data_IF_472190479568
#
_entry.id   IF_472190479568
#
_cell.length_a   1.000
_cell.length_b   1.000
_cell.length_c   1.000
_cell.angle_alpha   90.00
_cell.angle_beta   90.00
_cell.angle_gamma   90.00
#
_symmetry.space_group_name_H-M   'P 1'
#
loop_
_entity.id
_entity.type
_entity.pdbx_description
1 polymer ?
#
# COMPACT_ATOMS: atom_id res chain seq x y z
N UNK A 1 23.73 54.55 17.37
CA UNK A 1 23.89 53.70 18.16
C UNK A 1 24.17 52.39 16.76
N UNK A 2 25.57 51.89 16.84
CA UNK A 2 25.64 50.76 15.87
C UNK A 2 25.28 49.57 15.67
N UNK A 3 24.36 49.32 14.15
CA UNK A 3 24.12 48.05 13.74
C UNK A 3 24.47 47.01 14.07
N UNK A 4 24.09 45.81 14.88
CA UNK A 4 24.35 44.58 15.20
C UNK A 4 25.25 44.05 13.79
N UNK A 5 26.44 42.83 14.03
CA UNK A 5 26.65 42.37 12.80
C UNK A 5 26.43 41.24 12.59
N UNK A 6 25.92 41.39 10.82
CA UNK A 6 24.94 40.66 10.29
C UNK A 6 26.16 39.12 10.32
N UNK A 7 24.84 38.21 11.30
CA UNK A 7 25.50 36.47 11.25
C UNK A 7 25.64 36.12 9.67
N UNK A 8 27.05 35.44 9.91
CA UNK A 8 27.64 34.72 8.97
C UNK A 8 26.35 33.81 7.82
N UNK A 9 26.35 33.61 6.88
CA UNK A 9 24.98 32.84 6.13
C UNK A 9 25.64 31.22 6.52
N UNK A 10 24.36 30.41 6.87
CA UNK A 10 24.77 28.80 7.38
C UNK A 10 25.58 28.12 6.14
N UNK A 11 26.35 27.47 6.61
CA UNK A 11 27.09 26.36 5.55
C UNK A 11 26.31 25.79 4.79
N UNK A 12 26.95 25.48 3.22
CA UNK A 12 26.14 24.82 2.45
C UNK A 12 25.88 23.13 3.07
N UNK A 13 24.56 23.04 2.44
CA UNK A 13 24.60 21.30 3.42
C UNK A 13 25.63 20.79 2.71
N UNK A 14 26.12 19.38 3.13
CA UNK A 14 26.84 18.68 2.92
C UNK A 14 26.16 17.49 1.61
N UNK A 15 26.90 17.74 0.90
CA UNK A 15 26.85 16.62 -0.30
C UNK A 15 26.12 15.67 -0.11
N UNK A 16 25.14 14.88 -0.60
CA UNK A 16 24.68 13.63 -0.01
C UNK A 16 25.34 12.25 0.27
N UNK A 17 25.42 11.88 1.38
CA UNK A 17 26.31 10.62 1.44
C UNK A 17 25.54 9.76 0.66
N UNK A 18 25.95 9.07 -0.52
CA UNK A 18 25.58 7.67 -0.73
C UNK A 18 24.59 7.15 -0.54
N UNK A 19 23.22 7.45 -1.43
CA UNK A 19 21.78 6.99 -1.07
C UNK A 19 21.72 5.30 -1.39
N UNK A 20 22.72 4.84 -1.41
CA UNK A 20 22.40 3.03 -1.20
C UNK A 20 22.62 2.54 0.37
N UNK A 21 23.02 4.05 0.75
CA UNK A 21 22.94 3.38 2.57
C UNK A 21 21.76 3.26 3.44
N UNK A 22 20.32 3.74 2.91
CA UNK A 22 19.22 3.76 2.75
C UNK A 22 18.70 2.36 2.08
N UNK A 23 19.19 1.66 1.50
CA UNK A 23 18.32 0.80 0.44
C UNK A 23 17.88 -0.32 1.51
N UNK A 24 17.98 -0.61 2.54
CA UNK A 24 17.34 -1.97 3.40
C UNK A 24 15.84 -1.09 4.12
N UNK A 25 16.40 0.45 4.26
CA UNK A 25 15.19 0.91 5.04
C UNK A 25 13.78 1.63 3.99
N UNK A 26 14.11 1.94 2.41
CA UNK A 26 13.57 1.92 1.55
C UNK A 26 12.97 0.75 1.04
N UNK A 27 13.53 -0.47 0.97
CA UNK A 27 12.99 -1.42 0.84
C UNK A 27 11.85 -2.01 1.41
N UNK A 28 11.91 -2.40 3.06
CA UNK A 28 11.18 -2.16 4.14
C UNK A 28 9.75 -1.13 3.60
N UNK A 29 9.84 -0.16 3.05
CA UNK A 29 8.87 0.73 3.28
C UNK A 29 8.38 0.24 2.12
N UNK A 30 8.88 -0.09 0.68
CA UNK A 30 8.53 -0.11 -0.37
C UNK A 30 7.47 -1.53 -0.28
N UNK A 31 7.73 -3.16 0.35
CA UNK A 31 7.28 -4.09 0.46
C UNK A 31 6.08 -4.18 1.36
N UNK A 32 6.60 -3.36 2.23
CA UNK A 32 5.17 -2.89 2.94
C UNK A 32 3.83 -2.42 1.89
N UNK A 33 4.34 -1.85 0.73
CA UNK A 33 3.35 -0.85 0.08
C UNK A 33 2.74 -1.70 -1.35
N UNK A 34 3.34 -2.72 -1.54
CA UNK A 34 3.80 -3.42 -2.86
C UNK A 34 3.42 -5.16 -2.40
N UNK A 35 2.71 -5.61 -2.81
CA UNK A 35 2.48 -7.03 -2.09
C UNK A 35 3.37 -8.26 -3.05
N UNK A 36 4.20 -7.48 -3.75
CA UNK A 36 5.54 -8.37 -4.15
C UNK A 36 7.33 -8.28 -3.72
N UNK A 37 7.93 -8.95 -3.56
CA UNK A 37 8.91 -8.58 -3.36
C UNK A 37 9.97 -8.19 -4.35
N UNK A 38 10.06 -8.69 -5.82
CA UNK A 38 10.07 -8.23 -6.55
C UNK A 38 10.27 -6.35 -7.05
N UNK A 39 8.57 -6.30 -7.22
CA UNK A 39 8.11 -5.21 -7.72
C UNK A 39 9.15 -3.97 -6.25
N UNK A 40 8.93 -4.35 -5.54
CA UNK A 40 9.71 -3.44 -4.20
C UNK A 40 11.30 -3.50 -4.25
N UNK A 41 11.79 -4.54 -4.88
CA UNK A 41 13.22 -4.20 -5.28
C UNK A 41 13.38 -3.16 -6.38
N UNK A 42 12.51 -3.77 -7.57
CA UNK A 42 12.66 -2.54 -8.97
C UNK A 42 12.01 -1.28 -8.33
N UNK A 43 11.15 -1.02 -7.57
CA UNK A 43 10.83 0.29 -6.99
C UNK A 43 12.30 1.22 -6.23
N UNK A 44 12.72 0.45 -5.11
CA UNK A 44 13.86 1.07 -4.58
C UNK A 44 15.12 1.21 -5.87
N UNK A 45 15.71 0.03 -6.82
CA UNK A 45 16.42 0.53 -7.89
C UNK A 45 16.43 2.08 -8.76
N UNK A 46 15.12 1.90 -8.98
CA UNK A 46 14.65 2.80 -9.99
C UNK A 46 14.50 4.55 -8.81
N UNK A 47 14.25 4.14 -7.20
CA UNK A 47 14.61 5.42 -6.67
C UNK A 47 15.95 5.47 -6.49
N UNK A 48 16.85 4.95 -6.53
CA UNK A 48 18.18 5.18 -6.30
C UNK A 48 18.80 5.73 -7.84
N UNK A 49 18.44 5.30 -8.64
CA UNK A 49 18.92 5.66 -9.90
C UNK A 49 18.32 7.12 -9.92
N UNK A 50 17.18 7.44 -9.84
CA UNK A 50 16.33 8.71 -9.90
C UNK A 50 17.26 9.74 -8.89
N UNK A 51 17.82 9.47 -7.89
CA UNK A 51 18.49 10.06 -6.89
C UNK A 51 19.65 10.57 -7.31
N UNK A 52 20.53 9.73 -7.99
CA UNK A 52 21.18 9.89 -8.21
C UNK A 52 21.55 10.91 -9.37
N UNK A 53 20.47 10.67 -10.78
CA UNK A 53 20.44 12.09 -11.70
C UNK A 53 20.01 13.15 -11.36
N UNK A 54 19.24 13.18 -10.34
CA UNK A 54 18.92 14.29 -9.25
C UNK A 54 19.60 14.66 -8.13
N UNK A 55 21.11 14.35 -7.79
CA UNK A 55 21.55 14.93 -7.43
C UNK A 55 22.40 16.10 -6.82
N UNK A 56 22.55 16.49 -8.31
CA UNK A 56 23.06 18.02 -8.64
C UNK A 56 22.11 18.75 -8.38
N UNK A 57 20.75 18.66 -8.38
CA UNK A 57 19.54 19.88 -8.00
C UNK A 57 18.95 19.29 -6.36
N UNK A 58 19.80 18.38 -5.38
CA UNK A 58 19.33 18.74 -4.38
C UNK A 58 20.32 19.77 -3.30
N UNK A 59 18.85 20.78 -2.76
CA UNK A 59 19.35 22.04 -1.99
C UNK A 59 19.67 21.78 -0.49
N UNK A 60 19.57 20.53 -0.02
CA UNK A 60 19.45 20.44 1.47
C UNK A 60 18.27 20.56 2.28
N UNK A 61 16.98 21.19 1.57
CA UNK A 61 16.05 21.51 2.25
C UNK A 61 15.48 20.64 3.37
N UNK A 62 15.71 19.56 2.91
CA UNK A 62 15.35 17.56 3.42
C UNK A 62 16.47 17.50 3.99
N UNK A 63 16.42 15.96 5.28
CA UNK A 63 17.51 15.45 5.14
C UNK A 63 17.02 14.41 3.71
N UNK A 64 18.51 13.82 3.29
CA UNK A 64 18.66 12.85 2.28
C UNK A 64 17.51 11.33 2.51
N UNK A 65 17.47 11.57 3.51
CA UNK A 65 16.38 9.99 3.48
C UNK A 65 15.26 10.89 3.79
N UNK A 66 14.39 11.84 3.78
CA UNK A 66 12.99 12.10 3.54
C UNK A 66 13.01 12.57 1.66
N UNK A 67 14.25 12.97 1.83
CA UNK A 67 14.06 13.35 -0.13
C UNK A 67 13.91 11.85 -0.86
N UNK A 68 14.39 11.17 -0.55
CA UNK A 68 14.45 9.22 -1.05
C UNK A 68 13.43 8.60 -0.76
N UNK A 69 12.56 9.38 -0.12
CA UNK A 69 11.05 8.93 0.89
C UNK A 69 10.26 9.18 -0.05
N UNK A 70 10.50 10.67 -0.70
CA UNK A 70 9.92 11.14 -1.60
C UNK A 70 9.77 10.61 -3.05
N UNK A 71 10.86 10.36 -3.51
CA UNK A 71 11.16 9.92 -4.59
C UNK A 71 10.39 8.18 -4.55
N UNK A 72 11.02 7.61 -3.74
CA UNK A 72 10.10 6.28 -3.61
C UNK A 72 8.49 6.15 -3.73
N UNK A 73 7.90 7.34 -2.91
CA UNK A 73 6.42 7.00 -2.84
C UNK A 73 5.77 7.92 -4.36
N UNK A 74 6.57 8.32 -4.86
CA UNK A 74 6.32 8.46 -6.32
C UNK A 74 6.08 7.46 -7.17
N UNK A 75 7.21 7.03 -7.36
CA UNK A 75 7.27 5.49 -8.04
C UNK A 75 6.40 4.47 -7.48
N UNK A 76 5.53 3.78 -6.15
CA UNK A 76 5.46 3.65 -5.99
C UNK A 76 3.29 3.98 -6.40
N UNK A 77 3.31 5.36 -6.75
CA UNK A 77 1.95 5.76 -7.00
C UNK A 77 2.66 5.77 -8.42
N UNK A 78 2.91 5.94 -8.91
CA UNK A 78 3.30 5.93 -10.70
C UNK A 78 3.14 4.08 -11.01
N UNK A 79 3.51 3.69 -10.36
CA UNK A 79 3.67 1.76 -10.32
C UNK A 79 2.15 1.18 -10.45
N UNK A 80 1.65 2.04 -9.31
CA UNK A 80 -0.17 1.73 -9.12
C UNK A 80 -0.65 2.55 -10.45
N UNK A 81 -0.69 3.38 -10.65
CA UNK A 81 -0.97 4.09 -11.79
C UNK A 81 -0.67 3.07 -12.99
N UNK A 82 0.55 2.89 -13.54
CA UNK A 82 0.79 2.44 -14.60
C UNK A 82 0.04 0.59 -14.92
N UNK A 83 -0.10 -0.03 -13.64
CA UNK A 83 -1.07 -1.29 -13.44
C UNK A 83 -2.44 -1.08 -13.24
N UNK A 84 -2.86 0.12 -12.87
CA UNK A 84 -4.26 0.11 -13.19
C UNK A 84 -4.42 0.20 -14.63
N UNK A 85 -3.84 0.75 -15.53
CA UNK A 85 -3.99 1.50 -16.66
C UNK A 85 -3.60 0.03 -17.64
N UNK A 86 -3.15 -1.40 -17.35
CA UNK A 86 -2.98 -2.07 -17.95
C UNK A 86 -4.13 -2.83 -18.63
N UNK A 87 -4.26 -2.67 -20.02
CA UNK A 87 -5.35 -2.82 -21.18
C UNK A 87 -5.85 -4.60 -20.53
N UNK A 88 -4.81 -5.65 -20.06
CA UNK A 88 -4.88 -6.97 -20.04
C UNK A 88 -6.06 -7.39 -19.32
N UNK A 89 -6.72 -6.38 -18.88
CA UNK A 89 -7.78 -7.20 -17.62
C UNK A 89 -9.14 -6.45 -18.24
N UNK A 90 -10.12 -7.72 -18.91
CA UNK A 90 -11.64 -6.84 -18.54
C UNK A 90 -11.82 -6.39 -17.24
N UNK A 91 -12.85 -5.47 -17.26
CA UNK A 91 -13.46 -4.93 -16.10
C UNK A 91 -14.66 -6.45 -16.01
N UNK A 92 -14.97 -7.44 -16.54
CA UNK A 92 -15.59 -8.88 -16.19
C UNK A 92 -14.77 -9.39 -15.33
N UNK A 93 -15.03 -9.19 -13.86
CA UNK A 93 -15.11 -10.39 -12.99
C UNK A 93 -16.20 -11.57 -13.92
N UNK A 94 -15.25 -12.36 -13.70
CA UNK A 94 -15.84 -13.83 -13.97
C UNK A 94 -17.35 -14.16 -12.97
N UNK A 95 -18.29 -14.97 -13.27
CA UNK A 95 -19.47 -15.45 -12.33
C UNK A 95 -18.53 -15.31 -11.20
N UNK A 96 -17.80 -16.16 -10.93
CA UNK A 96 -16.75 -16.52 -9.80
C UNK A 96 -16.47 -15.87 -9.02
N UNK A 97 -16.23 -14.55 -9.90
CA UNK A 97 -15.64 -13.43 -9.01
C UNK A 97 -16.30 -12.23 -8.25
N UNK A 98 -17.52 -12.67 -8.76
CA UNK A 98 -18.38 -11.62 -7.53
C UNK A 98 -18.09 -11.75 -6.01
N UNK A 99 -17.70 -11.76 -5.35
CA UNK A 99 -17.53 -11.92 -3.56
C UNK A 99 -19.09 -11.61 -3.15
N UNK A 100 -20.10 -10.65 -3.77
CA UNK A 100 -21.20 -10.20 -3.17
C UNK A 100 -21.76 -11.50 -3.28
N UNK A 101 -22.38 -12.38 -4.01
CA UNK A 101 -23.17 -13.48 -4.13
C UNK A 101 -22.95 -14.24 -3.10
N UNK A 102 -21.55 -14.43 -2.54
CA UNK A 102 -21.32 -15.13 -1.39
C UNK A 102 -21.49 -14.56 -0.41
N UNK A 103 -21.70 -13.14 -0.15
CA UNK A 103 -21.74 -12.60 0.93
C UNK A 103 -23.54 -12.76 0.96
N UNK A 104 -23.53 -11.90 0.12
CA UNK A 104 -24.96 -11.28 -0.26
C UNK A 104 -25.88 -12.00 -0.60
N UNK A 105 -27.73 -12.05 -0.28
CA UNK A 105 -28.47 -12.72 -0.41
C UNK A 105 -28.81 -12.28 -2.16
N UNK A 106 -28.83 -12.70 -3.00
CA UNK A 106 -29.37 -11.37 -4.49
C UNK A 106 -30.80 -10.92 -4.37
N UNK A 107 -31.80 -11.85 -3.56
CA UNK A 107 -33.03 -11.11 -3.51
C UNK A 107 -33.38 -9.86 -2.45
N UNK A 108 -32.55 -9.77 -1.44
CA UNK A 108 -32.80 -8.43 -0.59
C UNK A 108 -31.70 -7.89 -0.68
N UNK A 109 -30.29 -8.31 -0.86
CA UNK A 109 -29.19 -7.66 -0.54
C UNK A 109 -28.39 -7.92 0.48
N UNK A 110 -29.03 -8.15 1.81
CA UNK A 110 -28.80 -8.62 3.14
C UNK A 110 -27.89 -9.79 2.80
N UNK A 111 -26.86 -9.42 4.48
CA UNK A 111 -26.27 -11.33 4.63
C UNK A 111 -26.44 -12.52 4.05
N UNK A 112 -26.02 -13.33 4.31
CA UNK A 112 -26.79 -14.47 4.14
C UNK A 112 -26.25 -15.40 5.88
N UNK A 113 -27.03 -15.81 6.14
CA UNK A 113 -27.10 -16.70 7.66
C UNK A 113 -25.67 -17.30 8.29
N UNK A 114 -25.35 -16.11 9.29
CA UNK A 114 -23.71 -16.58 9.80
C UNK A 114 -22.68 -16.07 9.13
N UNK A 115 -23.31 -15.53 7.94
CA UNK A 115 -21.94 -14.38 7.00
C UNK A 115 -21.69 -13.29 6.95
N UNK A 116 -22.42 -12.22 8.03
CA UNK A 116 -22.42 -10.95 8.58
C UNK A 116 -21.26 -11.00 8.90
N UNK A 117 -20.75 -9.58 9.64
CA UNK A 117 -19.83 -9.37 10.06
C UNK A 117 -19.19 -9.58 11.31
N UNK A 118 -18.42 -10.44 12.19
CA UNK A 118 -18.58 -11.11 13.00
C UNK A 118 -17.34 -10.57 13.42
N UNK A 119 -17.52 -9.47 15.30
CA UNK A 119 -16.25 -9.48 16.17
C UNK A 119 -15.31 -9.99 15.64
N UNK A 120 -13.84 -9.91 14.74
CA UNK A 120 -12.28 -10.44 14.71
C UNK A 120 -12.06 -10.07 16.36
N UNK A 121 -12.17 -11.56 17.09
CA UNK A 121 -11.55 -11.84 18.62
C UNK A 121 -10.42 -10.86 18.28
N UNK A 122 -9.78 -9.71 18.61
CA UNK A 122 -9.01 -9.24 19.02
C UNK A 122 -8.61 -9.35 20.12
N UNK A 123 -7.88 -10.32 20.82
CA UNK A 123 -7.75 -10.74 22.09
C UNK A 123 -7.02 -9.47 22.47
N UNK A 124 -7.56 -8.84 23.72
CA UNK A 124 -7.10 -8.19 24.47
C UNK A 124 -6.22 -7.39 24.52
N UNK A 125 -5.49 -5.96 24.61
CA UNK A 125 -4.86 -5.38 25.55
C UNK A 125 -4.04 -6.21 26.44
N UNK A 126 -3.49 -7.04 26.21
CA UNK A 126 -2.44 -7.92 27.24
C UNK A 126 -0.91 -8.01 26.53
N UNK A 127 0.01 -6.96 26.14
CA UNK A 127 1.22 -7.44 25.88
C UNK A 127 2.18 -8.56 25.86
N UNK A 128 1.60 -9.63 24.74
CA UNK A 128 2.69 -10.82 24.83
C UNK A 128 3.83 -10.86 23.93
N UNK A 129 4.60 -11.62 24.65
CA UNK A 129 5.89 -11.60 23.05
C UNK A 129 5.98 -11.91 22.04
N UNK A 130 4.89 -13.05 21.79
CA UNK A 130 4.36 -13.58 20.27
C UNK A 130 3.70 -12.48 19.82
N UNK A 131 3.36 -11.31 20.34
CA UNK A 131 2.07 -10.22 19.12
C UNK A 131 3.12 -9.93 18.24
N UNK A 132 4.45 -10.17 18.63
CA UNK A 132 5.20 -9.37 17.15
C UNK A 132 5.39 -10.26 15.89
N UNK A 133 5.63 -11.54 16.70
CA UNK A 133 5.46 -12.64 15.54
C UNK A 133 3.96 -13.10 15.28
N UNK A 134 2.97 -13.32 15.80
CA UNK A 134 1.47 -12.98 15.41
C UNK A 134 1.40 -12.05 14.51
N UNK A 135 2.00 -10.72 14.26
CA UNK A 135 1.83 -9.58 13.70
C UNK A 135 2.15 -9.59 12.60
N UNK A 136 3.69 -10.71 12.46
CA UNK A 136 4.32 -11.18 11.26
C UNK A 136 3.85 -11.49 10.48
N UNK A 137 3.20 -12.87 10.60
CA UNK A 137 2.37 -14.10 10.47
C UNK A 137 1.04 -13.39 9.99
N UNK A 138 0.25 -12.52 10.46
CA UNK A 138 -0.97 -11.64 10.04
C UNK A 138 -0.63 -11.26 8.64
N UNK A 139 0.63 -10.00 8.75
CA UNK A 139 1.19 -9.37 7.57
C UNK A 139 1.50 -10.50 6.03
N UNK A 140 2.07 -11.25 6.75
CA UNK A 140 2.25 -12.15 5.32
C UNK A 140 0.99 -13.08 4.88
N UNK A 141 0.17 -13.30 5.54
CA UNK A 141 -1.10 -13.75 5.50
C UNK A 141 -1.99 -12.81 4.90
N UNK A 142 -1.83 -11.85 5.08
CA UNK A 142 -2.35 -10.24 4.27
C UNK A 142 -2.03 -10.17 2.89
N UNK A 143 -0.53 -9.71 2.91
CA UNK A 143 0.19 -10.01 1.64
C UNK A 143 -0.38 -11.27 0.23
N UNK A 144 0.18 -12.10 0.89
CA UNK A 144 -0.80 -13.53 -0.22
C UNK A 144 -1.70 -13.19 -0.47
N UNK A 145 -3.00 -12.45 0.26
CA UNK A 145 -4.31 -12.23 -0.14
C UNK A 145 -4.27 -10.65 -1.22
N UNK A 146 -3.14 -10.01 -0.92
CA UNK A 146 -3.56 -8.86 -1.54
C UNK A 146 -2.74 -9.04 -3.19
N UNK A 147 -2.04 -10.17 -3.33
CA UNK A 147 -1.61 -10.66 -4.56
C UNK A 147 -2.43 -11.41 -5.31
N UNK A 148 -3.32 -11.94 -4.94
CA UNK A 148 -4.98 -12.27 -5.66
C UNK A 148 -6.04 -11.28 -5.88
N UNK A 149 -5.74 -9.59 -5.45
CA UNK A 149 -6.29 -9.06 -5.65
C UNK A 149 -6.46 -8.69 -7.26
N UNK A 150 -7.48 -8.21 -8.03
CA UNK A 150 -7.85 -7.53 -9.43
C UNK A 150 -5.79 -6.68 -9.24
N UNK A 151 -5.37 -6.25 -10.67
CA UNK A 151 -4.41 -5.23 -10.19
C UNK A 151 -5.10 -3.38 -10.62
N UNK A 152 -6.43 -3.63 -10.42
CA UNK A 152 -7.25 -2.45 -10.27
C UNK A 152 -7.19 -2.12 -8.78
N UNK A 153 -7.82 -3.11 -8.41
CA UNK A 153 -8.41 -3.51 -6.82
C UNK A 153 -7.09 -3.01 -5.82
N UNK A 154 -6.22 -4.08 -6.22
CA UNK A 154 -4.45 -3.62 -5.73
C UNK A 154 -4.39 -2.07 -6.02
N UNK A 155 -4.16 -1.53 -6.32
CA UNK A 155 -4.26 -0.21 -6.93
C UNK A 155 -4.86 0.58 -5.71
N UNK A 156 -6.16 0.55 -5.89
CA UNK A 156 -7.31 1.84 -5.54
C UNK A 156 -6.95 1.03 -3.41
N UNK A 157 -6.87 -0.22 -3.34
CA UNK A 157 -6.69 -0.59 -1.72
C UNK A 157 -5.15 0.33 -1.67
N UNK A 158 -4.05 -0.09 -2.01
CA UNK A 158 -2.65 0.37 -1.76
C UNK A 158 -2.91 1.85 -1.65
N UNK A 159 -3.67 2.64 -2.59
CA UNK A 159 -4.16 4.15 -2.88
C UNK A 159 -4.66 4.53 -1.61
N UNK A 160 -5.61 3.83 -1.34
CA UNK A 160 -6.63 4.83 -0.10
C UNK A 160 -6.06 3.88 0.97
N UNK A 161 -5.51 2.65 1.59
CA UNK A 161 -5.21 2.34 2.66
C UNK A 161 -4.13 2.21 3.40
N UNK A 162 -3.45 2.29 2.17
CA UNK A 162 -1.83 2.21 2.85
C UNK A 162 -1.04 3.47 2.80
N UNK A 163 -1.63 4.51 1.61
CA UNK A 163 -0.86 5.76 1.15
C UNK A 163 -1.96 6.64 1.38
N UNK A 164 -3.70 6.17 1.95
CA UNK A 164 -4.20 7.74 2.87
C UNK A 164 -4.68 8.55 1.99
N UNK A 165 -4.59 8.50 0.42
CA UNK A 165 -4.88 9.35 -0.16
C UNK A 165 -6.55 9.59 0.13
N UNK A 166 -6.94 10.74 -0.49
CA UNK A 166 -8.42 10.86 -0.62
C UNK A 166 -9.07 10.19 -1.80
N UNK A 167 -10.30 10.07 -1.93
CA UNK A 167 -11.06 9.52 -2.85
C UNK A 167 -11.06 9.92 -4.27
N UNK A 168 -11.07 11.12 -4.56
CA UNK A 168 -11.34 12.09 -5.32
C UNK A 168 -9.65 12.17 -5.92
N UNK A 169 -8.85 12.42 -5.20
CA UNK A 169 -7.24 12.13 -5.83
C UNK A 169 -7.02 10.75 -6.01
N UNK A 170 -7.43 9.47 -5.97
CA UNK A 170 -7.72 8.43 -6.27
C UNK A 170 -8.50 8.23 -7.19
N UNK A 171 -9.45 8.95 -7.53
CA UNK A 171 -10.04 8.67 -8.97
C UNK A 171 -9.49 9.65 -10.13
N UNK A 172 -9.17 10.54 -10.15
CA UNK A 172 -7.86 11.19 -10.83
C UNK A 172 -6.71 10.70 -11.47
N UNK A 173 -5.81 9.82 -10.73
CA UNK A 173 -4.76 9.49 -10.60
C UNK A 173 -5.02 8.36 -11.09
N UNK A 174 -5.85 7.53 -10.95
CA UNK A 174 -6.27 6.10 -11.92
C UNK A 174 -7.61 5.97 -13.48
N UNK A 175 -8.18 7.78 -13.54
CA UNK A 175 -9.13 8.03 -14.45
C UNK A 175 -9.87 6.69 -13.93
N UNK A 176 -10.82 6.56 -12.89
CA UNK A 176 -11.86 6.04 -12.37
C UNK A 176 -12.87 6.81 -12.31
N UNK A 177 -14.03 6.46 -12.40
CA UNK A 177 -15.15 7.22 -11.56
C UNK A 177 -15.51 7.57 -10.81
N UNK A 178 -16.26 8.31 -9.47
CA UNK A 178 -16.58 7.62 -7.73
C UNK A 178 -17.27 6.97 -8.12
N UNK A 179 -18.25 6.63 -8.56
CA UNK A 179 -19.31 5.41 -8.15
C UNK A 179 -18.54 4.01 -8.69
N UNK A 180 -17.24 3.91 -9.42
CA UNK A 180 -17.02 2.66 -10.00
C UNK A 180 -15.74 2.99 -8.58
N UNK A 181 -14.94 3.89 -8.28
CA UNK A 181 -14.22 3.78 -6.95
C UNK A 181 -14.41 2.98 -5.70
N UNK A 182 -15.95 3.53 -5.01
CA UNK A 182 -16.61 2.75 -4.41
C UNK A 182 -16.88 0.80 -4.66
N UNK A 183 -17.61 0.64 -6.00
CA UNK A 183 -17.39 -0.96 -6.66
C UNK A 183 -16.11 -1.43 -5.69
N UNK A 184 -14.96 -0.86 -6.75
CA UNK A 184 -13.73 -1.02 -6.64
C UNK A 184 -13.38 -1.50 -4.82
N UNK A 185 -13.52 -0.92 -3.97
CA UNK A 185 -12.96 -0.82 -2.97
C UNK A 185 -14.15 -1.61 -2.18
N UNK A 186 -15.05 -1.85 -1.90
CA UNK A 186 -16.33 -2.70 -1.76
C UNK A 186 -15.53 -4.23 -1.86
N UNK A 187 -15.21 -4.67 -3.57
CA UNK A 187 -15.29 -5.66 -3.71
C UNK A 187 -13.88 -6.17 -3.23
N UNK A 188 -12.86 -5.07 -3.48
CA UNK A 188 -11.56 -5.69 -2.47
C UNK A 188 -11.26 -6.25 -0.74
N UNK A 189 -12.49 -5.24 -0.34
CA UNK A 189 -13.03 -5.76 1.17
C UNK A 189 -13.26 -6.72 1.35
N UNK A 190 -14.54 -7.35 0.54
CA UNK A 190 -15.05 -8.43 0.52
C UNK A 190 -14.22 -9.81 0.47
N UNK A 191 -13.28 -9.47 -0.91
CA UNK A 191 -12.52 -10.31 -1.42
C UNK A 191 -11.27 -10.77 0.19
N UNK A 192 -10.82 -9.37 0.57
CA UNK A 192 -9.80 -9.82 1.41
C UNK A 192 -10.40 -10.47 2.86
N UNK A 193 -11.74 -10.07 3.25
CA UNK A 193 -12.31 -10.44 4.33
C UNK A 193 -12.19 -12.30 4.30
N UNK A 194 -12.84 -12.54 2.93
CA UNK A 194 -12.93 -14.16 2.90
C UNK A 194 -11.28 -14.43 3.11
N UNK A 195 -10.65 -14.02 1.91
CA UNK A 195 -9.19 -14.66 2.34
C UNK A 195 -8.56 -14.53 3.61
N UNK A 196 -8.66 -13.63 4.46
CA UNK A 196 -8.46 -13.56 5.96
C UNK A 196 -9.09 -14.42 6.87
N UNK A 197 -10.22 -14.63 6.57
CA UNK A 197 -11.48 -15.53 7.32
C UNK A 197 -10.71 -16.65 7.12
N UNK A 198 -10.62 -17.11 6.01
CA UNK A 198 -9.94 -18.81 5.48
C UNK A 198 -8.71 -18.83 5.95
N UNK A 199 -7.55 -18.09 6.01
CA UNK A 199 -6.33 -18.37 5.73
C UNK A 199 -6.15 -17.91 7.21
N UNK A 200 -6.63 -17.14 8.12
CA UNK A 200 -5.69 -16.61 9.40
C UNK A 200 -7.03 -17.10 10.65
N UNK A 201 -8.73 -16.77 10.29
CA UNK A 201 -9.14 -16.72 11.54
C UNK A 201 -9.90 -18.07 11.30
N UNK A 202 -9.98 -18.87 10.41
CA UNK A 202 -10.56 -20.60 10.44
C UNK A 202 -9.38 -20.73 9.77
N UNK A 203 -7.95 -21.63 11.00
CA UNK A 203 -7.39 -22.33 10.05
C UNK A 203 -7.90 -23.65 9.90
N UNK A 204 -7.26 -24.67 9.05
CA UNK A 204 -7.70 -25.56 8.65
C UNK A 204 -7.74 -26.78 9.52
N UNK A 205 -9.10 -27.34 9.78
CA UNK A 205 -9.09 -28.11 10.72
C UNK A 205 -8.51 -29.48 10.27
N UNK A 206 -7.25 -29.67 11.71
CA UNK A 206 -6.04 -30.36 11.40
C UNK A 206 -6.68 -31.37 11.16
N UNK A 207 -6.11 -32.17 9.89
CA UNK A 207 -6.76 -33.87 9.56
C UNK A 207 -5.91 -34.54 10.54
#
# INVERSE_FOLDING_TARGET
MPAPPLLPPPPPPAPPQRPARFGNELYGFALGRVADAATAEELVQETLVSALEALGSFRGQASERTWLFVILKRKIIDHYRRQARSPFLPLALGPDQAPEAEFFRPADGHWHDGQGPQPWNTAADDPRPDQALEQQELQQVLRACQQHLTPQQQAVFALRFVEELPAETICQELRITPSNYWVIVHRAKLYLRRCLEKNWFQPPAAA
#
